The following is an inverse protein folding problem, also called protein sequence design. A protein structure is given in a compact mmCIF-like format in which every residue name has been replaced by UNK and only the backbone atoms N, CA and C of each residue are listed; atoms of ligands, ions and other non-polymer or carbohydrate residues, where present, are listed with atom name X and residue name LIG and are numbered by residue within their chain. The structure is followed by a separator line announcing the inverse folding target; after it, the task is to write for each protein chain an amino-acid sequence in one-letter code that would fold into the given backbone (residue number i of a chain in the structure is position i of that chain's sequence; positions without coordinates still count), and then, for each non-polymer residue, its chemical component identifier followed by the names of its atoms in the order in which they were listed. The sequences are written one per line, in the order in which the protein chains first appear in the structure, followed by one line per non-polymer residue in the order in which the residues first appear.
data_IF_160019213507
#
_entry.id   IF_160019213507
#
_cell.length_a   1.000
_cell.length_b   1.000
_cell.length_c   1.000
_cell.angle_alpha   90.00
_cell.angle_beta   90.00
_cell.angle_gamma   90.00
#
_symmetry.space_group_name_H-M   'P 1'
#
loop_
_entity.id
_entity.type
_entity.pdbx_description
1 polymer ?
#
# COMPACT_ATOMS: atom_id res chain seq x y z
N UNK A 1 19.98 -64.39 -15.77
CA UNK A 1 20.43 -63.00 -16.01
C UNK A 1 20.41 -61.76 -15.26
N UNK A 2 21.54 -61.54 -15.09
CA UNK A 2 22.19 -60.44 -14.09
C UNK A 2 21.23 -59.26 -13.69
N UNK A 3 21.15 -59.40 -12.67
CA UNK A 3 20.64 -57.88 -11.96
C UNK A 3 21.87 -57.12 -10.88
N UNK A 4 22.66 -57.28 -11.15
CA UNK A 4 23.59 -56.55 -11.28
C UNK A 4 24.02 -55.32 -11.46
N UNK A 5 23.29 -54.72 -12.42
CA UNK A 5 23.88 -53.55 -13.27
C UNK A 5 22.73 -52.39 -12.92
N UNK A 6 21.65 -52.19 -12.14
CA UNK A 6 21.05 -51.24 -11.69
C UNK A 6 21.08 -51.12 -10.16
N UNK A 7 21.58 -51.83 -9.35
CA UNK A 7 22.00 -51.30 -8.21
C UNK A 7 23.28 -50.82 -7.82
N UNK A 8 24.17 -50.38 -9.04
CA UNK A 8 25.55 -49.74 -9.59
C UNK A 8 25.53 -48.10 -10.07
N UNK A 9 24.03 -47.56 -11.08
CA UNK A 9 23.30 -46.68 -11.11
C UNK A 9 23.01 -45.44 -10.24
N UNK A 10 21.92 -46.09 -8.85
CA UNK A 10 21.50 -45.84 -8.03
C UNK A 10 22.98 -45.45 -6.71
N UNK A 11 23.41 -46.20 -6.69
CA UNK A 11 24.89 -45.91 -5.79
C UNK A 11 25.31 -44.30 -6.62
N UNK A 12 25.67 -44.03 -7.39
CA UNK A 12 26.20 -43.20 -8.37
C UNK A 12 25.45 -41.92 -8.14
N UNK A 13 23.71 -41.84 -8.19
CA UNK A 13 23.41 -40.84 -7.95
C UNK A 13 22.88 -39.91 -6.71
N UNK A 14 23.38 -40.62 -5.58
CA UNK A 14 23.55 -40.93 -4.21
C UNK A 14 24.60 -39.79 -3.71
N UNK A 15 25.82 -40.07 -4.42
CA UNK A 15 27.40 -39.47 -4.04
C UNK A 15 26.80 -38.09 -4.55
N UNK A 16 26.12 -37.62 -5.57
CA UNK A 16 26.52 -36.62 -6.06
C UNK A 16 25.70 -35.27 -5.69
N UNK A 17 25.03 -35.51 -4.81
CA UNK A 17 24.18 -34.49 -3.80
C UNK A 17 24.38 -34.13 -2.47
N UNK A 18 25.92 -34.44 -1.80
CA UNK A 18 26.54 -34.14 -0.58
C UNK A 18 27.44 -32.94 -0.83
N UNK A 19 27.64 -32.33 -1.93
CA UNK A 19 28.54 -31.38 -2.80
C UNK A 19 27.79 -30.05 -2.47
N UNK A 20 26.75 -29.24 -1.34
CA UNK A 20 26.52 -27.89 -1.68
C UNK A 20 25.79 -27.70 -0.44
N UNK A 21 27.14 -27.69 0.81
CA UNK A 21 26.96 -27.19 1.82
C UNK A 21 28.43 -26.20 2.06
N UNK A 22 28.16 -24.90 2.49
CA UNK A 22 29.33 -23.95 2.56
C UNK A 22 29.89 -23.00 1.34
N UNK A 23 28.75 -22.43 1.24
CA UNK A 23 29.46 -20.67 0.38
C UNK A 23 28.05 -19.92 0.28
N UNK A 24 28.16 -18.60 0.53
CA UNK A 24 29.02 -17.66 1.77
C UNK A 24 27.67 -16.79 2.58
N UNK A 25 28.01 -16.87 3.68
CA UNK A 25 27.77 -15.62 4.28
C UNK A 25 28.72 -14.81 4.05
N UNK A 26 28.00 -13.54 3.11
CA UNK A 26 29.06 -12.26 2.82
C UNK A 26 28.17 -11.50 4.21
N UNK A 27 28.75 -11.31 5.15
CA UNK A 27 28.95 -9.92 5.83
C UNK A 27 29.65 -8.80 4.66
N UNK A 28 29.07 -7.90 4.19
CA UNK A 28 29.53 -6.84 4.06
C UNK A 28 29.71 -6.04 4.93
N UNK A 29 30.32 -6.06 5.98
CA UNK A 29 31.08 -5.13 6.36
C UNK A 29 30.65 -3.58 5.81
N UNK A 30 29.70 -3.00 6.90
CA UNK A 30 29.53 -1.58 6.64
C UNK A 30 30.99 -0.84 6.49
N UNK A 31 31.54 -0.50 5.72
CA UNK A 31 32.58 0.75 6.01
C UNK A 31 31.67 1.49 6.33
N UNK A 32 32.23 2.11 7.41
CA UNK A 32 32.04 3.65 7.62
C UNK A 32 32.77 4.63 6.88
N UNK A 33 32.29 5.06 6.09
CA UNK A 33 32.64 6.43 5.27
C UNK A 33 31.94 8.09 6.69
N UNK A 34 32.23 8.23 7.48
CA UNK A 34 32.06 9.26 8.87
C UNK A 34 32.24 10.44 7.56
N UNK A 35 32.13 11.73 7.82
CA UNK A 35 31.89 13.17 7.22
C UNK A 35 30.79 13.08 6.34
N UNK A 36 29.44 13.80 7.30
CA UNK A 36 28.97 15.19 7.64
C UNK A 36 28.45 15.49 8.55
N UNK A 37 28.75 15.74 9.77
CA UNK A 37 28.10 16.50 10.67
C UNK A 37 27.47 16.19 11.58
N UNK A 38 28.01 15.69 12.10
CA UNK A 38 26.89 15.30 14.13
C UNK A 38 26.63 16.73 14.17
N UNK A 39 25.42 17.14 14.09
CA UNK A 39 24.77 18.52 15.15
C UNK A 39 24.11 17.35 16.12
N UNK A 40 24.52 17.59 17.53
CA UNK A 40 23.99 17.06 18.65
C UNK A 40 23.28 18.36 19.17
N UNK A 41 21.52 18.35 18.56
CA UNK A 41 20.44 18.01 19.55
C UNK A 41 20.05 17.82 20.20
N UNK A 42 20.54 18.70 21.61
CA UNK A 42 19.23 18.15 23.59
C UNK A 42 18.12 17.51 22.79
N UNK A 43 17.76 16.52 23.40
CA UNK A 43 16.26 16.24 24.45
C UNK A 43 15.53 17.36 24.59
N UNK A 44 14.65 17.83 23.76
CA UNK A 44 13.39 18.36 23.84
C UNK A 44 12.07 17.99 22.99
N UNK A 45 11.50 17.06 24.32
CA UNK A 45 9.60 16.38 23.58
C UNK A 45 9.54 18.11 22.37
N UNK A 46 9.40 18.12 21.06
CA UNK A 46 8.82 18.75 20.68
C UNK A 46 7.63 18.32 19.47
N UNK A 47 6.75 18.11 19.85
CA UNK A 47 4.97 17.94 19.35
C UNK A 47 5.34 18.08 17.55
N UNK A 48 5.12 16.50 17.35
CA UNK A 48 4.49 16.79 15.66
C UNK A 48 4.83 17.26 14.30
N UNK A 49 6.42 16.70 14.28
CA UNK A 49 7.17 17.31 12.68
C UNK A 49 7.36 15.35 12.27
N UNK A 50 6.43 15.24 11.51
CA UNK A 50 7.04 14.16 10.73
C UNK A 50 8.12 14.25 9.63
N UNK A 51 9.21 13.96 10.31
CA UNK A 51 10.40 14.31 8.90
C UNK A 51 10.85 13.52 8.29
N UNK A 52 9.67 12.61 8.13
CA UNK A 52 10.19 11.73 7.16
C UNK A 52 9.25 11.57 5.98
N UNK A 53 9.21 11.56 4.23
CA UNK A 53 8.00 10.85 3.76
C UNK A 53 8.41 9.29 4.29
N UNK A 54 6.92 8.28 4.26
CA UNK A 54 6.97 7.58 4.79
C UNK A 54 5.67 6.86 4.55
N UNK A 55 5.24 5.55 4.59
CA UNK A 55 3.87 4.81 4.87
C UNK A 55 3.77 5.02 6.26
N UNK A 56 2.27 5.74 7.07
CA UNK A 56 1.66 6.10 7.95
C UNK A 56 0.42 5.35 8.25
N UNK A 57 0.46 4.30 9.67
CA UNK A 57 -0.72 4.16 9.97
C UNK A 57 -1.32 5.15 11.05
N UNK A 58 -2.55 5.35 10.69
CA UNK A 58 -3.34 6.66 11.39
C UNK A 58 -3.99 5.49 13.14
N UNK A 59 -3.51 6.76 13.61
CA UNK A 59 -4.45 6.04 14.97
C UNK A 59 -5.90 6.98 15.32
N UNK A 60 -5.83 7.98 14.63
CA UNK A 60 -7.21 8.66 14.52
C UNK A 60 -7.72 9.39 13.13
N UNK A 61 -9.14 9.73 13.17
CA UNK A 61 -9.42 9.87 12.42
C UNK A 61 -10.74 8.92 11.20
N UNK A 62 -11.20 9.25 10.22
CA UNK A 62 -11.72 8.84 9.60
C UNK A 62 -12.09 9.22 7.90
N UNK A 63 -12.21 7.51 7.68
CA UNK A 63 -12.05 7.46 6.04
C UNK A 63 -13.21 7.43 5.39
N UNK A 64 -14.11 8.51 4.69
CA UNK A 64 -15.37 8.08 4.45
C UNK A 64 -15.65 7.63 2.76
N UNK A 65 -16.33 6.86 2.02
CA UNK A 65 -16.34 6.27 0.94
C UNK A 65 -17.54 6.31 1.00
N UNK A 66 -18.16 7.37 -0.31
CA UNK A 66 -19.44 7.27 -1.00
C UNK A 66 -19.36 6.75 -2.37
N UNK A 67 -20.36 5.40 -2.64
CA UNK A 67 -20.55 5.17 -3.91
C UNK A 67 -22.22 5.08 -3.93
N UNK A 68 -22.47 5.52 -4.90
CA UNK A 68 -24.05 5.87 -5.19
C UNK A 68 -24.80 6.48 -4.22
N UNK A 69 -25.66 5.82 -3.49
CA UNK A 69 -26.21 6.36 -2.24
C UNK A 69 -25.77 5.90 -0.66
N UNK A 70 -24.75 4.79 -0.63
CA UNK A 70 -24.28 4.75 0.52
C UNK A 70 -22.88 4.87 1.10
N UNK A 71 -22.76 5.42 1.80
CA UNK A 71 -21.31 5.59 2.05
C UNK A 71 -20.76 4.87 3.61
N UNK A 72 -19.98 4.52 3.13
CA UNK A 72 -19.01 3.80 4.29
C UNK A 72 -17.90 4.30 5.08
N UNK A 73 -17.47 4.11 5.95
CA UNK A 73 -16.66 4.50 7.16
C UNK A 73 -15.52 3.54 7.37
N UNK A 74 -14.54 3.96 7.51
CA UNK A 74 -13.39 3.19 8.56
C UNK A 74 -12.94 4.39 9.30
N UNK A 75 -12.88 3.95 10.59
CA UNK A 75 -12.55 4.77 11.65
C UNK A 75 -11.11 3.80 12.42
N UNK A 76 -10.04 4.89 12.30
CA UNK A 76 -8.82 4.39 12.52
C UNK A 76 -8.65 4.17 13.68
N UNK A 77 -9.61 4.92 15.08
CA UNK A 77 -9.39 3.91 16.20
C UNK A 77 -9.66 2.54 16.69
N UNK A 78 -10.78 1.83 15.57
CA UNK A 78 -10.69 0.76 15.25
C UNK A 78 -9.95 0.00 14.75
N UNK A 79 -10.14 0.23 13.05
CA UNK A 79 -9.76 0.15 12.02
C UNK A 79 -8.44 0.34 11.63
N UNK A 80 -8.01 -0.73 10.79
CA UNK A 80 -6.33 -0.20 9.89
C UNK A 80 -6.64 0.83 8.96
N UNK A 81 -6.12 1.86 9.09
CA UNK A 81 -5.65 2.79 7.80
C UNK A 81 -4.58 3.66 7.67
N UNK A 82 -3.87 3.23 6.74
CA UNK A 82 -2.43 3.63 6.17
C UNK A 82 -2.54 4.75 4.91
N UNK A 83 -1.95 5.75 5.58
CA UNK A 83 -1.70 6.39 4.19
C UNK A 83 0.04 5.96 3.49
N UNK A 84 -0.09 6.04 2.35
CA UNK A 84 1.45 5.08 1.99
C UNK A 84 2.01 6.14 1.17
N UNK A 85 2.93 6.19 0.93
CA UNK A 85 4.42 6.87 -0.01
C UNK A 85 5.41 5.53 -0.60
N UNK A 86 4.96 5.25 -1.90
CA UNK A 86 5.41 4.29 -2.41
C UNK A 86 6.55 5.04 -3.81
N UNK A 87 7.66 4.63 -3.59
CA UNK A 87 9.12 5.01 -4.61
C UNK A 87 9.32 3.77 -5.39
N UNK A 88 9.61 3.46 -6.51
CA UNK A 88 9.93 2.38 -7.06
C UNK A 88 10.54 3.06 -8.41
N UNK A 89 12.06 3.12 -8.20
CA UNK A 89 12.83 4.28 -9.46
C UNK A 89 12.58 5.51 -9.44
N UNK A 90 12.02 5.81 -11.16
CA UNK A 90 11.42 6.97 -11.00
C UNK A 90 9.74 7.03 -10.53
N UNK A 91 9.17 5.77 -10.69
CA UNK A 91 8.12 5.89 -10.29
C UNK A 91 7.24 5.65 -8.78
N UNK A 92 6.78 6.84 -8.58
CA UNK A 92 6.01 7.94 -7.05
C UNK A 92 5.03 7.59 -7.14
N UNK A 93 4.22 7.03 -6.27
CA UNK A 93 2.78 6.79 -5.72
C UNK A 93 2.69 7.61 -4.71
N UNK A 94 1.32 7.77 -4.18
CA UNK A 94 0.55 7.83 -3.23
C UNK A 94 -0.70 7.58 -2.62
N UNK A 95 -0.99 6.92 -1.75
CA UNK A 95 -2.45 6.86 -1.14
C UNK A 95 -2.69 6.39 0.20
N UNK A 96 -4.14 5.92 -0.14
CA UNK A 96 -4.70 5.49 1.63
C UNK A 96 -5.08 3.92 1.38
N UNK A 97 -5.28 3.33 2.41
CA UNK A 97 -5.21 1.79 2.27
C UNK A 97 -6.15 1.87 3.88
N UNK A 98 -7.34 1.26 3.87
CA UNK A 98 -7.97 0.68 4.69
C UNK A 98 -9.06 -0.52 4.94
N UNK A 99 -8.62 -1.50 5.82
CA UNK A 99 -9.28 -2.67 6.55
C UNK A 99 -9.92 -2.49 7.61
N UNK A 100 -11.22 -2.64 7.27
CA UNK A 100 -11.99 -2.84 8.78
C UNK A 100 -11.53 -3.89 9.64
N UNK A 101 -11.78 -4.00 11.01
CA UNK A 101 -11.66 -4.61 11.91
C UNK A 101 -12.16 -6.40 11.30
N UNK A 102 -13.43 -6.46 11.02
CA UNK A 102 -14.06 -7.15 11.00
C UNK A 102 -13.68 -8.19 9.75
N UNK A 103 -12.44 -7.36 8.91
CA UNK A 103 -12.15 -7.79 7.26
C UNK A 103 -13.33 -8.30 6.73
N UNK A 104 -13.96 -7.45 6.61
CA UNK A 104 -15.56 -7.80 5.74
C UNK A 104 -15.56 -6.76 4.44
N UNK A 105 -14.63 -5.67 5.07
CA UNK A 105 -14.22 -4.50 4.20
C UNK A 105 -13.01 -3.94 3.84
N UNK A 106 -12.50 -3.65 2.71
CA UNK A 106 -11.41 -3.23 2.25
C UNK A 106 -11.17 -2.18 1.17
N UNK A 107 -10.89 -1.06 1.22
CA UNK A 107 -10.75 -0.08 0.41
C UNK A 107 -8.85 0.55 0.06
N UNK A 108 -9.03 0.60 -1.34
CA UNK A 108 -7.35 1.59 -1.40
C UNK A 108 -7.63 2.34 -2.67
N UNK A 109 -6.77 3.52 -2.24
CA UNK A 109 -7.21 4.42 -3.87
C UNK A 109 -5.57 5.06 -3.76
N UNK A 110 -4.85 5.16 -4.76
CA UNK A 110 -3.65 5.88 -5.01
C UNK A 110 -3.80 7.12 -6.28
N UNK A 111 -2.45 7.80 -6.37
CA UNK A 111 -2.38 8.66 -7.19
C UNK A 111 -0.78 8.50 -7.79
N UNK A 112 -0.81 9.07 -9.01
CA UNK A 112 1.02 9.28 -9.28
C UNK A 112 1.63 10.15 -8.59
N UNK A 113 2.91 10.65 -8.44
CA UNK A 113 3.38 11.72 -7.76
C UNK A 113 4.27 11.68 -6.34
N UNK A 114 4.02 12.97 -5.83
CA UNK A 114 4.63 12.88 -4.36
C UNK A 114 3.38 13.66 -3.43
N UNK A 115 3.25 12.97 -2.61
CA UNK A 115 2.28 13.62 -1.45
C UNK A 115 2.93 15.02 -0.74
N UNK A 116 2.28 15.85 -1.36
CA UNK A 116 2.69 17.10 -0.85
C UNK A 116 1.35 17.93 -0.29
N UNK A 117 1.70 19.08 0.86
CA UNK A 117 0.07 20.03 0.90
C UNK A 117 -0.42 20.62 -0.46
N UNK A 118 -1.76 21.15 -0.29
CA UNK A 118 -2.21 21.25 -1.76
C UNK A 118 -1.81 20.47 -3.05
N UNK A 119 -1.58 19.07 -2.60
CA UNK A 119 -1.32 18.24 -3.99
C UNK A 119 -2.84 18.01 -4.64
N UNK A 120 -3.13 17.95 -5.98
CA UNK A 120 -3.81 17.42 -6.97
C UNK A 120 -3.81 16.76 -7.90
N UNK A 121 -3.55 15.57 -7.63
CA UNK A 121 -3.07 14.27 -8.53
C UNK A 121 -4.10 13.58 -9.19
N UNK A 122 -4.22 13.12 -10.42
CA UNK A 122 -4.73 11.76 -10.80
C UNK A 122 -4.59 10.74 -10.38
N UNK A 123 -5.62 9.91 -10.18
CA UNK A 123 -5.94 8.94 -9.61
C UNK A 123 -5.58 7.74 -10.31
N UNK A 124 -4.68 6.70 -10.09
CA UNK A 124 -3.51 5.80 -10.69
C UNK A 124 -3.95 4.61 -10.83
N UNK A 125 -4.92 4.22 -9.49
CA UNK A 125 -5.36 2.74 -8.66
C UNK A 125 -6.60 3.39 -7.84
N UNK A 126 -7.07 2.04 -7.76
CA UNK A 126 -8.58 2.08 -6.98
C UNK A 126 -9.35 0.72 -6.57
N UNK A 127 -9.35 0.24 -5.49
CA UNK A 127 -10.31 -0.85 -5.26
C UNK A 127 -10.85 -0.78 -3.98
N UNK A 128 -12.51 -1.29 -3.85
CA UNK A 128 -13.08 -1.63 -2.77
C UNK A 128 -13.31 -2.72 -3.18
N UNK A 129 -13.17 -3.73 -2.20
CA UNK A 129 -13.71 -5.08 -1.84
C UNK A 129 -14.46 -5.04 -0.43
N UNK A 130 -15.54 -6.31 -0.57
CA UNK A 130 -16.85 -6.60 0.71
C UNK A 130 -16.06 -8.72 0.41
N UNK A 131 -16.00 -8.33 1.24
CA UNK A 131 -16.22 -10.19 1.89
C UNK A 131 -17.09 -10.52 2.79
N UNK A 132 -18.06 -11.39 2.65
CA UNK A 132 -17.97 -12.40 3.91
C UNK A 132 -17.70 -13.52 4.01
N UNK A 133 -16.34 -13.82 3.90
CA UNK A 133 -16.54 -15.31 4.98
C UNK A 133 -15.27 -16.01 3.76
N UNK A 134 -14.75 -15.87 2.76
CA UNK A 134 -14.50 -16.50 1.38
C UNK A 134 -13.13 -15.99 1.01
N UNK A 135 -12.21 -17.12 0.49
CA UNK A 135 -11.17 -16.71 -0.23
C UNK A 135 -11.13 -15.71 -1.56
N UNK A 136 -12.12 -15.19 -1.64
CA UNK A 136 -12.63 -14.20 -3.04
C UNK A 136 -13.49 -13.01 -2.47
N UNK A 137 -13.53 -12.06 -2.77
CA UNK A 137 -14.13 -11.01 -2.19
C UNK A 137 -15.79 -11.16 -2.74
N UNK A 138 -16.81 -11.22 -2.52
CA UNK A 138 -18.23 -11.02 -3.36
C UNK A 138 -18.35 -10.30 -3.84
N UNK A 139 -18.20 -8.87 -3.47
CA UNK A 139 -18.23 -7.79 -4.68
C UNK A 139 -17.19 -6.92 -4.75
N UNK A 140 -16.45 -6.63 -5.89
CA UNK A 140 -15.33 -6.05 -6.32
C UNK A 140 -15.76 -4.68 -6.76
N UNK A 141 -15.18 -3.02 -6.46
CA UNK A 141 -15.01 -2.52 -7.17
C UNK A 141 -13.30 -2.05 -7.68
N UNK A 142 -13.35 -1.77 -8.59
CA UNK A 142 -12.10 -1.77 -9.59
C UNK A 142 -12.18 -0.27 -9.98
N UNK A 143 -11.04 0.07 -10.19
CA UNK A 143 -10.78 1.36 -11.30
C UNK A 143 -10.17 0.66 -12.47
N UNK A 144 -11.39 0.77 -13.55
CA UNK A 144 -11.09 0.58 -14.59
C UNK A 144 -10.17 0.88 -15.51
N UNK A 145 -9.45 -0.13 -16.34
CA UNK A 145 -8.64 0.19 -17.54
C UNK A 145 -9.55 0.87 -18.98
N UNK A 146 -11.06 0.86 -18.93
CA UNK A 146 -11.92 1.18 -20.06
C UNK A 146 -12.56 2.79 -19.76
N UNK A 147 -11.87 3.85 -18.73
CA UNK A 147 -12.36 5.16 -18.82
C UNK A 147 -10.90 6.00 -19.40
N UNK A 148 -11.27 6.62 -20.21
CA UNK A 148 -9.83 8.08 -20.73
C UNK A 148 -9.08 8.21 -19.76
N UNK A 149 -7.78 8.28 -20.17
CA UNK A 149 -6.52 8.57 -19.33
C UNK A 149 -7.05 9.94 -18.70
N UNK A 150 -8.06 10.78 -19.09
CA UNK A 150 -8.62 12.07 -18.19
C UNK A 150 -9.92 11.84 -17.16
N UNK A 151 -10.32 10.80 -17.01
CA UNK A 151 -11.87 10.73 -16.21
C UNK A 151 -11.40 9.12 -15.53
N UNK A 152 -10.59 8.90 -14.60
CA UNK A 152 -9.66 8.46 -13.64
C UNK A 152 -9.94 8.95 -12.18
N UNK A 153 -10.51 10.54 -12.59
CA UNK A 153 -10.58 11.19 -11.04
C UNK A 153 -9.41 11.63 -10.66
N UNK A 154 -9.50 12.10 -9.24
CA UNK A 154 -8.19 12.95 -9.14
C UNK A 154 -8.54 12.61 -7.55
N UNK A 155 -7.22 12.93 -6.23
CA UNK A 155 -7.23 12.86 -4.98
C UNK A 155 -6.24 14.02 -4.85
N UNK A 156 -6.91 14.65 -3.88
CA UNK A 156 -6.65 15.97 -3.68
C UNK A 156 -6.60 16.05 -1.84
N UNK A 157 -4.76 16.55 -1.69
CA UNK A 157 -3.86 16.31 -0.27
C UNK A 157 -4.58 18.56 0.07
N UNK A 158 -5.44 17.95 1.33
CA UNK A 158 -5.48 19.59 1.92
C UNK A 158 -3.91 19.72 2.84
N UNK A 159 -3.96 18.94 3.32
CA UNK A 159 -3.12 18.98 4.40
C UNK A 159 -2.02 17.73 4.23
N UNK A 160 -0.73 17.56 4.23
CA UNK A 160 0.46 16.41 4.45
C UNK A 160 1.21 16.57 5.42
N UNK A 161 1.71 15.83 6.42
CA UNK A 161 2.51 15.66 7.70
C UNK A 161 2.92 17.13 8.16
N UNK A 162 1.74 16.94 9.42
CA UNK A 162 1.25 18.76 9.35
C UNK A 162 1.35 18.80 10.92
N UNK A 163 1.87 18.66 11.63
CA UNK A 163 1.82 18.25 13.09
C UNK A 163 1.61 16.76 13.55
N UNK A 164 -0.28 16.79 13.92
CA UNK A 164 -0.54 15.36 14.32
C UNK A 164 -1.28 15.07 12.87
N UNK A 165 -1.39 15.80 11.99
CA UNK A 165 -2.08 15.32 10.75
C UNK A 165 -0.81 14.77 9.68
N UNK A 166 -1.04 13.23 9.36
CA UNK A 166 -1.11 12.27 8.25
C UNK A 166 -1.36 13.34 7.18
N UNK A 167 -2.50 12.80 6.74
CA UNK A 167 -2.94 13.25 5.43
C UNK A 167 -4.11 13.42 5.52
N UNK A 168 -4.81 15.08 5.20
CA UNK A 168 -5.94 15.53 5.09
C UNK A 168 -6.90 15.85 3.33
N UNK A 169 -7.52 15.22 3.46
CA UNK A 169 -8.37 15.65 1.92
C UNK A 169 -9.36 14.83 1.06
N UNK A 170 -9.83 14.88 0.16
CA UNK A 170 -10.41 14.54 -0.93
C UNK A 170 -10.36 13.73 -1.57
N UNK A 171 -10.95 12.52 -2.35
CA UNK A 171 -10.75 12.17 -3.98
C UNK A 171 -12.22 11.72 -4.17
N UNK A 172 -12.51 11.85 -5.62
CA UNK A 172 -12.85 10.98 -6.41
C UNK A 172 -12.74 10.01 -7.67
N UNK A 173 -13.04 9.07 -8.09
CA UNK A 173 -12.84 8.42 -8.82
C UNK A 173 -14.03 7.34 -10.04
N UNK A 174 -13.92 6.79 -10.57
CA UNK A 174 -14.87 5.64 -11.04
C UNK A 174 -14.62 4.50 -11.22
N UNK A 175 -15.34 3.80 -10.51
CA UNK A 175 -14.68 2.35 -10.19
C UNK A 175 -15.96 1.32 -10.88
N UNK A 176 -15.41 0.28 -11.43
CA UNK A 176 -16.27 -0.46 -12.15
C UNK A 176 -16.56 -1.86 -11.39
N UNK A 177 -17.69 -2.16 -11.43
CA UNK A 177 -17.90 -3.76 -10.42
C UNK A 177 -17.46 -4.92 -11.00
N UNK A 178 -16.75 -5.84 -10.79
CA UNK A 178 -16.00 -7.28 -10.82
C UNK A 178 -15.38 -6.74 -12.37
N UNK A 179 -14.83 -5.78 -12.95
CA UNK A 179 -13.52 -5.53 -13.71
C UNK A 179 -14.12 -5.99 -14.95
N UNK A 180 -15.23 -6.01 -15.72
CA UNK A 180 -15.89 -6.39 -16.10
C UNK A 180 -16.28 -5.68 -17.37
N UNK A 181 -16.34 -5.32 -18.99
CA UNK A 181 -15.87 -4.26 -20.14
C UNK A 181 -17.13 -3.55 -19.98
N UNK A 182 -18.45 -4.38 -19.71
CA UNK A 182 -19.72 -3.67 -19.95
C UNK A 182 -20.09 -3.66 -18.63
N UNK A 183 -19.22 -3.61 -17.51
CA UNK A 183 -20.06 -2.85 -16.03
C UNK A 183 -19.90 -1.65 -16.19
N UNK A 184 -21.35 -0.98 -15.63
CA UNK A 184 -21.41 0.56 -15.73
C UNK A 184 -20.08 1.07 -14.41
N UNK A 185 -19.79 2.37 -15.35
CA UNK A 185 -19.22 3.27 -13.81
C UNK A 185 -19.99 3.70 -12.37
N UNK A 186 -19.28 3.68 -11.98
CA UNK A 186 -19.98 3.97 -10.45
C UNK A 186 -19.04 5.40 -9.89
N UNK A 187 -19.79 6.69 -9.91
CA UNK A 187 -18.60 7.38 -9.34
C UNK A 187 -18.67 7.51 -7.96
N UNK A 188 -17.50 6.70 -7.23
CA UNK A 188 -16.88 6.83 -6.05
C UNK A 188 -16.28 8.53 -5.51
N UNK A 189 -16.77 9.01 -4.33
CA UNK A 189 -16.17 9.81 -3.86
C UNK A 189 -15.72 9.54 -2.02
N UNK A 190 -14.54 10.25 -1.77
CA UNK A 190 -14.41 10.29 -0.28
C UNK A 190 -13.52 11.41 -0.10
N UNK A 191 -13.46 11.40 1.55
CA UNK A 191 -13.10 12.73 2.31
C UNK A 191 -11.99 11.90 3.37
N UNK A 192 -10.85 11.86 3.83
CA UNK A 192 -9.78 11.45 4.93
C UNK A 192 -9.36 12.39 5.36
N UNK A 193 -9.41 12.30 7.11
CA UNK A 193 -8.67 13.19 8.01
C UNK A 193 -7.58 11.85 8.89
N UNK A 194 -6.69 11.61 8.30
CA UNK A 194 -5.70 10.77 9.17
C UNK A 194 -4.72 11.44 9.86
N UNK A 195 -4.75 10.77 11.23
CA UNK A 195 -3.63 11.60 12.34
C UNK A 195 -2.96 10.35 13.33
N UNK A 196 -1.83 11.08 13.55
CA UNK A 196 -0.91 10.60 14.75
C UNK A 196 -1.44 10.90 16.36
N UNK A 197 -1.47 9.60 16.89
CA UNK A 197 -1.63 9.55 18.32
C UNK A 197 -1.93 10.88 18.98
#
# INVERSE_FOLDING_TARGET
MNNSRFTKWFILCVLLISGVVSSCQKDDSVKAMDNTKEVAAADSASLGIINTPGNFLASKGILKITIEDSTYSFDAATDSIAFINVHNGDNKYFGITAINKAHTMSFGISSEGFAVANANSKVAGGQFLFTVGERKPLLQYTLTRFVGKDDTGKITLEKYNNQNIIAKGTFFTFLAKDDKESSPFYRVEGSFELQLK
#
